data_IF_426521024995
#
_entry.id   IF_426521024995
#
_cell.length_a   1.000
_cell.length_b   1.000
_cell.length_c   1.000
_cell.angle_alpha   90.00
_cell.angle_beta   90.00
_cell.angle_gamma   90.00
#
_symmetry.space_group_name_H-M   'P 1'
#
loop_
_entity.id
_entity.type
_entity.pdbx_description
1 polymer ?
#
# COMPACT_ATOMS: atom_id res chain seq x y z
N UNK A 1 25.46 -21.50 13.34
CA UNK A 1 25.67 -20.26 14.15
C UNK A 1 24.87 -19.86 14.95
N UNK A 2 25.24 -19.51 16.32
CA UNK A 2 24.40 -19.12 17.19
C UNK A 2 23.92 -17.50 17.17
N UNK A 3 22.80 -17.24 17.53
CA UNK A 3 21.96 -16.31 16.82
C UNK A 3 22.95 -14.79 17.81
N UNK A 4 22.83 -13.69 16.88
CA UNK A 4 23.68 -12.24 17.70
C UNK A 4 22.50 -11.70 18.15
N UNK A 5 22.76 -11.73 19.72
CA UNK A 5 21.43 -11.13 20.70
C UNK A 5 22.20 -9.33 21.32
N UNK A 6 20.24 -9.06 21.04
CA UNK A 6 20.20 -7.59 21.10
C UNK A 6 19.31 -6.97 21.89
N UNK A 7 18.77 -5.91 22.48
CA UNK A 7 18.31 -5.63 22.79
C UNK A 7 16.93 -4.95 21.37
N UNK A 8 15.48 -4.89 21.81
CA UNK A 8 14.78 -4.76 20.21
C UNK A 8 15.39 -3.15 20.30
N UNK A 9 15.76 -3.26 18.99
CA UNK A 9 16.52 -1.91 17.98
C UNK A 9 15.14 -0.74 17.83
N UNK A 10 13.96 -0.65 18.56
CA UNK A 10 13.04 -0.16 18.38
C UNK A 10 13.51 0.72 20.33
N UNK A 11 14.32 0.35 21.01
CA UNK A 11 14.65 1.06 22.25
C UNK A 11 16.07 1.55 22.30
N UNK A 12 15.82 2.96 23.36
CA UNK A 12 17.49 3.35 23.16
C UNK A 12 17.34 3.02 24.90
N UNK A 13 19.24 2.68 24.61
CA UNK A 13 19.16 1.97 26.27
C UNK A 13 19.78 3.05 27.21
N UNK A 14 19.57 3.50 28.41
CA UNK A 14 20.41 4.50 28.41
C UNK A 14 20.77 3.63 30.39
N UNK A 15 21.90 3.42 30.56
CA UNK A 15 22.41 3.29 32.01
C UNK A 15 23.16 4.23 32.79
N UNK A 16 22.45 4.50 33.89
CA UNK A 16 22.75 5.09 35.30
C UNK A 16 23.06 4.40 36.44
N UNK A 17 24.52 4.27 36.50
CA UNK A 17 25.19 3.78 37.24
C UNK A 17 24.94 3.94 38.92
N UNK A 18 24.75 3.12 39.65
CA UNK A 18 25.41 1.76 39.65
C UNK A 18 24.23 0.50 39.29
N UNK A 19 22.60 0.98 39.07
CA UNK A 19 21.70 -0.06 39.19
C UNK A 19 20.59 0.50 38.51
N UNK A 20 20.38 0.93 37.65
CA UNK A 20 19.55 1.48 36.69
C UNK A 20 19.52 1.34 35.30
N UNK A 21 18.67 0.62 35.06
CA UNK A 21 18.46 0.88 33.09
C UNK A 21 17.57 1.24 32.38
N UNK A 22 17.19 2.16 32.38
CA UNK A 22 16.30 2.47 31.23
C UNK A 22 15.95 2.03 29.56
N UNK A 23 15.05 1.37 29.50
CA UNK A 23 15.08 1.09 27.66
C UNK A 23 13.55 2.31 27.43
N UNK A 24 14.15 3.24 26.64
CA UNK A 24 12.90 4.21 26.17
C UNK A 24 12.87 3.82 24.54
N UNK A 25 11.57 3.96 24.22
CA UNK A 25 10.85 3.81 23.06
C UNK A 25 9.95 4.88 22.49
N UNK A 26 9.35 5.39 21.81
CA UNK A 26 8.83 6.18 21.55
C UNK A 26 7.04 6.03 22.12
N UNK A 27 6.90 4.52 22.62
CA UNK A 27 5.08 4.70 22.73
C UNK A 27 5.56 4.21 24.01
N UNK A 28 6.72 3.47 24.65
CA UNK A 28 6.85 2.64 26.04
C UNK A 28 7.96 3.20 26.52
N UNK A 29 7.96 3.22 28.22
CA UNK A 29 9.43 3.58 28.73
C UNK A 29 9.61 2.01 29.75
N UNK A 30 10.78 1.70 30.03
CA UNK A 30 10.44 0.54 31.16
C UNK A 30 12.05 1.09 31.92
N UNK A 31 12.12 0.26 33.14
CA UNK A 31 13.16 0.15 34.04
C UNK A 31 13.31 -1.49 34.38
N UNK A 32 14.83 -1.35 34.17
CA UNK A 32 15.29 -2.33 35.38
C UNK A 32 15.78 -2.05 36.19
N UNK A 33 16.08 -2.40 37.22
CA UNK A 33 16.88 -2.36 38.41
C UNK A 33 17.41 -3.33 38.66
N UNK A 34 19.18 -3.43 38.98
CA UNK A 34 20.00 -4.04 39.20
C UNK A 34 21.34 -3.48 38.54
N UNK A 35 22.42 -4.24 39.38
CA UNK A 35 23.70 -4.07 39.22
C UNK A 35 24.18 -4.89 38.03
N UNK A 36 23.61 -6.63 37.76
CA UNK A 36 23.71 -6.81 36.57
C UNK A 36 23.46 -6.51 35.21
N UNK A 37 22.36 -5.51 35.39
CA UNK A 37 21.74 -5.09 33.87
C UNK A 37 22.79 -4.02 33.19
N UNK A 38 23.18 -3.44 34.41
CA UNK A 38 24.22 -2.16 33.94
C UNK A 38 25.48 -3.31 33.28
N UNK A 39 25.62 -4.13 34.08
CA UNK A 39 27.19 -5.02 33.22
C UNK A 39 26.67 -5.44 31.57
N UNK A 40 25.30 -5.97 31.65
CA UNK A 40 24.48 -7.69 30.94
C UNK A 40 24.38 -6.54 29.52
N UNK A 41 23.79 -5.11 29.80
CA UNK A 41 23.00 -3.86 29.10
C UNK A 41 24.52 -3.76 27.99
N UNK A 42 25.35 -3.54 27.86
CA UNK A 42 26.55 -3.11 26.60
C UNK A 42 26.72 -4.36 25.87
N UNK A 43 26.52 -5.78 26.29
CA UNK A 43 26.79 -6.64 25.90
C UNK A 43 25.49 -7.29 24.96
N UNK A 44 24.38 -6.81 24.83
CA UNK A 44 23.45 -7.08 24.08
C UNK A 44 23.57 -5.81 23.00
N UNK A 45 23.98 -5.48 22.33
CA UNK A 45 24.42 -4.35 20.99
C UNK A 45 24.27 -5.31 19.63
N UNK A 46 23.97 -6.52 20.05
CA UNK A 46 23.69 -7.41 18.58
C UNK A 46 25.84 -7.66 18.02
N UNK A 47 26.37 -7.79 18.05
CA UNK A 47 27.90 -8.09 18.51
C UNK A 47 27.75 -9.57 19.04
N UNK A 48 27.09 -10.30 20.01
CA UNK A 48 27.49 -10.73 21.20
C UNK A 48 26.74 -12.17 20.66
N UNK A 49 26.96 -13.49 20.61
CA UNK A 49 25.81 -14.61 20.90
C UNK A 49 26.08 -14.77 22.41
N UNK A 50 24.86 -15.62 23.14
CA UNK A 50 24.90 -16.30 24.10
C UNK A 50 26.17 -16.77 24.44
N UNK A 51 26.97 -17.25 24.28
CA UNK A 51 28.48 -18.34 24.70
C UNK A 51 29.42 -17.00 25.25
N UNK A 52 29.53 -16.33 24.18
CA UNK A 52 30.40 -14.97 24.40
C UNK A 52 30.04 -13.66 25.29
N UNK A 53 28.67 -13.62 25.77
CA UNK A 53 28.15 -13.01 26.66
C UNK A 53 28.31 -13.78 27.78
N UNK A 54 28.17 -15.24 28.36
CA UNK A 54 28.65 -15.35 29.24
C UNK A 54 30.15 -15.20 29.58
N UNK A 55 31.16 -15.93 28.82
CA UNK A 55 32.20 -15.58 28.57
C UNK A 55 32.76 -14.17 29.28
N UNK A 56 32.31 -13.10 29.10
CA UNK A 56 32.28 -11.81 29.59
C UNK A 56 31.67 -11.53 30.69
N UNK A 57 30.72 -12.53 30.90
CA UNK A 57 30.39 -11.82 32.84
C UNK A 57 30.18 -12.76 33.64
N UNK A 58 31.37 -13.87 33.62
CA UNK A 58 32.00 -14.85 34.38
C UNK A 58 32.38 -14.16 35.95
N UNK A 59 32.99 -13.44 35.60
CA UNK A 59 33.13 -12.36 36.80
C UNK A 59 31.91 -11.70 37.99
N UNK A 60 31.16 -11.80 37.07
CA UNK A 60 29.96 -11.07 37.52
C UNK A 60 28.45 -11.98 38.24
N UNK A 61 28.36 -13.13 36.66
CA UNK A 61 27.26 -14.25 37.44
C UNK A 61 27.79 -15.56 36.66
N UNK A 62 26.93 -17.10 37.29
CA UNK A 62 27.35 -17.91 36.80
C UNK A 62 26.03 -17.92 35.35
N UNK A 63 26.79 -19.31 34.30
CA UNK A 63 26.11 -19.01 33.64
C UNK A 63 24.59 -19.58 33.54
N UNK A 64 23.97 -19.96 34.40
CA UNK A 64 22.31 -20.14 34.72
C UNK A 64 21.96 -19.16 35.34
N UNK A 65 22.38 -18.19 35.79
CA UNK A 65 21.70 -17.06 36.22
C UNK A 65 21.83 -16.35 34.64
N UNK A 66 22.94 -16.22 34.28
CA UNK A 66 23.10 -15.20 32.75
C UNK A 66 22.07 -15.82 31.90
N UNK A 67 21.53 -17.29 31.90
CA UNK A 67 20.81 -17.75 30.54
C UNK A 67 19.15 -17.66 31.57
N UNK A 68 18.77 -17.54 33.17
CA UNK A 68 17.56 -17.31 33.62
C UNK A 68 17.34 -15.61 33.15
N UNK A 69 18.26 -14.78 33.46
CA UNK A 69 18.35 -13.20 32.97
C UNK A 69 17.66 -12.91 31.31
N UNK A 70 18.62 -13.69 30.74
CA UNK A 70 18.22 -13.52 29.09
C UNK A 70 17.05 -14.08 28.72
N UNK A 71 16.65 -15.11 29.12
CA UNK A 71 14.95 -15.92 28.99
C UNK A 71 14.08 -14.98 29.37
N UNK A 72 14.37 -14.42 30.70
CA UNK A 72 13.33 -13.31 31.32
C UNK A 72 13.23 -12.55 30.41
N UNK A 73 14.11 -11.73 30.21
CA UNK A 73 14.06 -10.37 29.21
C UNK A 73 13.71 -11.10 27.78
N UNK A 74 13.89 -12.02 26.91
CA UNK A 74 12.78 -12.61 26.01
C UNK A 74 11.42 -12.86 26.06
N UNK A 75 11.13 -13.05 27.04
CA UNK A 75 9.99 -13.54 27.07
C UNK A 75 8.83 -12.26 27.99
N UNK A 76 10.36 -11.14 28.44
CA UNK A 76 9.44 -9.67 28.23
C UNK A 76 9.34 -8.63 26.99
N UNK A 77 9.99 -9.44 26.20
CA UNK A 77 9.78 -8.63 24.74
C UNK A 77 11.25 -7.55 24.83
N UNK A 78 12.34 -7.29 25.29
CA UNK A 78 12.66 -6.88 25.77
C UNK A 78 14.33 -7.24 24.42
N UNK A 79 14.63 -8.02 24.60
CA UNK A 79 16.22 -8.83 23.77
C UNK A 79 15.06 -9.50 22.32
N UNK A 80 15.70 -9.37 21.57
CA UNK A 80 15.42 -10.18 20.22
C UNK A 80 16.70 -10.76 19.50
N UNK A 81 16.90 -12.03 18.69
CA UNK A 81 18.26 -11.93 18.21
C UNK A 81 18.09 -11.00 16.54
N UNK A 82 19.67 -10.87 16.28
CA UNK A 82 19.86 -9.48 15.56
C UNK A 82 19.93 -10.44 13.77
N UNK A 83 18.89 -9.55 13.00
CA UNK A 83 18.76 -9.72 12.04
C UNK A 83 19.52 -9.18 10.98
N UNK A 84 21.24 -9.86 10.81
CA UNK A 84 21.63 -9.09 9.46
C UNK A 84 21.66 -8.23 8.14
N UNK A 85 20.56 -8.73 7.77
CA UNK A 85 19.98 -8.89 6.30
C UNK A 85 18.95 -7.23 6.39
N UNK A 86 18.32 -7.12 7.54
CA UNK A 86 17.79 -5.72 7.80
C UNK A 86 18.75 -4.46 8.61
N UNK A 87 18.20 -3.37 8.02
CA UNK A 87 18.84 -2.18 8.71
C UNK A 87 18.29 -2.34 10.08
N UNK A 88 19.18 -1.20 10.91
CA UNK A 88 18.84 -1.42 12.03
C UNK A 88 17.16 -0.43 12.23
N UNK A 89 17.30 0.84 11.24
CA UNK A 89 16.02 1.43 11.14
C UNK A 89 14.83 0.34 11.17
N UNK A 90 14.66 -0.57 9.98
CA UNK A 90 14.04 -1.13 9.47
C UNK A 90 13.32 -1.96 10.64
N UNK A 91 14.34 -3.38 11.30
CA UNK A 91 14.57 -4.31 12.40
C UNK A 91 13.46 -3.15 13.69
N UNK A 92 13.88 -1.91 13.69
CA UNK A 92 13.28 -0.90 15.07
C UNK A 92 11.64 -0.90 14.75
N UNK A 93 11.64 -0.69 13.38
CA UNK A 93 9.82 -0.09 12.97
C UNK A 93 8.98 -1.95 12.68
N UNK A 94 9.81 -3.28 12.20
CA UNK A 94 8.84 -3.64 12.77
C UNK A 94 8.67 -4.68 14.31
N UNK A 95 10.21 -4.00 15.12
CA UNK A 95 9.77 -4.54 16.61
C UNK A 95 8.64 -3.79 16.80
N UNK A 96 8.98 -2.68 16.91
CA UNK A 96 8.10 -1.33 17.30
C UNK A 96 6.66 -1.78 17.26
N UNK A 97 5.95 -2.52 16.10
CA UNK A 97 4.76 -2.93 15.70
C UNK A 97 4.35 -4.15 16.30
N UNK A 98 5.66 -5.04 17.06
CA UNK A 98 5.24 -5.95 17.59
C UNK A 98 5.49 -7.56 16.73
N UNK A 99 6.17 -6.97 15.35
CA UNK A 99 6.39 -8.04 14.46
C UNK A 99 7.90 -8.69 14.25
N UNK A 100 8.00 -9.81 14.52
CA UNK A 100 9.59 -10.52 14.96
C UNK A 100 10.62 -9.82 13.10
N UNK A 101 11.61 -8.82 13.96
CA UNK A 101 12.18 -8.85 12.67
C UNK A 101 12.48 -9.95 11.49
N UNK A 102 12.52 -11.48 11.93
CA UNK A 102 12.88 -12.53 11.24
C UNK A 102 11.83 -12.88 10.32
N UNK A 103 10.62 -12.62 10.84
CA UNK A 103 9.51 -12.84 9.93
C UNK A 103 9.32 -11.58 9.30
N UNK A 104 9.09 -10.80 9.66
CA UNK A 104 8.95 -9.56 8.51
C UNK A 104 10.07 -9.63 7.21
N UNK A 105 11.64 -9.56 7.09
CA UNK A 105 12.47 -10.01 6.35
C UNK A 105 11.97 -11.43 5.35
N UNK A 106 11.58 -12.54 6.17
CA UNK A 106 10.75 -13.45 5.11
C UNK A 106 9.61 -13.43 4.56
N UNK A 107 8.63 -12.71 5.70
CA UNK A 107 7.61 -12.15 4.87
C UNK A 107 7.82 -11.45 3.41
N UNK A 108 8.32 -10.23 3.94
CA UNK A 108 8.94 -9.46 2.39
C UNK A 108 9.34 -9.85 1.12
N UNK A 109 10.46 -11.48 1.89
CA UNK A 109 10.88 -12.27 0.01
C UNK A 109 9.92 -12.94 -0.59
N UNK A 110 8.82 -13.55 0.05
CA UNK A 110 7.94 -14.03 0.11
C UNK A 110 6.51 -13.38 -0.62
N UNK A 111 6.49 -12.42 -0.50
CA UNK A 111 5.22 -11.88 -1.28
C UNK A 111 5.84 -11.01 -2.68
N UNK A 112 4.69 -11.23 -3.74
CA UNK A 112 4.94 -9.79 -5.13
C UNK A 112 3.62 -9.27 -5.15
N UNK A 113 4.37 -7.84 -4.74
CA UNK A 113 3.61 -6.87 -5.99
C UNK A 113 3.50 -6.39 -7.35
N UNK A 114 2.27 -6.31 -7.76
CA UNK A 114 2.23 -6.29 -8.81
C UNK A 114 1.87 -4.74 -8.80
N UNK A 115 2.22 -3.76 -9.89
CA UNK A 115 2.09 -2.33 -10.03
C UNK A 115 1.45 -1.93 -11.52
N UNK A 116 0.40 -1.09 -11.33
CA UNK A 116 0.05 -0.84 -12.52
C UNK A 116 -0.27 0.88 -12.22
N UNK A 117 -0.65 1.67 -13.35
CA UNK A 117 -0.95 3.07 -13.25
C UNK A 117 -2.64 3.25 -14.02
N UNK A 118 -3.17 4.14 -13.71
CA UNK A 118 -4.46 4.35 -14.46
C UNK A 118 -4.51 6.26 -14.32
N UNK A 119 -4.74 6.57 -15.77
CA UNK A 119 -4.69 8.10 -15.85
C UNK A 119 -3.08 8.64 -15.94
N UNK A 120 -2.70 9.63 -15.33
CA UNK A 120 -1.50 10.33 -15.58
C UNK A 120 -0.87 10.19 -14.31
N UNK A 121 -0.20 9.25 -13.67
CA UNK A 121 0.53 9.17 -13.12
C UNK A 121 1.68 8.07 -13.40
N UNK A 122 3.05 8.26 -12.68
CA UNK A 122 3.91 6.96 -12.77
C UNK A 122 3.87 5.69 -11.77
N UNK A 123 4.62 4.53 -12.33
CA UNK A 123 4.51 3.79 -10.92
C UNK A 123 5.84 3.24 -10.32
N UNK A 124 7.40 3.97 -11.27
CA UNK A 124 8.61 3.80 -11.00
C UNK A 124 8.88 4.55 -9.71
N UNK A 125 8.80 5.58 -8.87
CA UNK A 125 9.03 5.99 -8.15
C UNK A 125 8.37 5.18 -6.63
N UNK A 126 6.94 4.22 -6.83
CA UNK A 126 7.13 3.15 -5.85
C UNK A 126 7.71 2.29 -6.14
N UNK A 127 7.84 1.56 -7.40
CA UNK A 127 8.57 0.54 -7.45
C UNK A 127 10.20 0.85 -7.01
N UNK A 128 10.78 1.65 -7.36
CA UNK A 128 12.07 1.76 -6.57
C UNK A 128 11.84 1.81 -5.16
N UNK A 129 11.24 2.17 -4.34
CA UNK A 129 11.12 2.63 -3.15
C UNK A 129 10.57 0.93 -2.27
N UNK A 130 9.82 0.36 -2.80
CA UNK A 130 9.48 -1.50 -2.37
C UNK A 130 10.51 -2.37 -2.48
N UNK A 131 11.00 -1.85 -3.82
CA UNK A 131 12.54 -2.43 -4.28
C UNK A 131 13.21 -1.91 -3.11
N UNK A 132 13.63 -1.05 -2.89
CA UNK A 132 14.60 -0.93 -1.76
C UNK A 132 14.53 -0.78 -0.26
N UNK A 133 12.78 -1.41 0.11
CA UNK A 133 12.58 -2.35 1.41
C UNK A 133 12.34 -3.52 1.23
N UNK A 134 12.98 -4.08 -0.04
CA UNK A 134 13.16 -5.63 -0.40
C UNK A 134 11.90 -6.35 -0.99
N UNK A 135 10.81 -5.78 -1.18
CA UNK A 135 10.01 -5.89 -2.02
C UNK A 135 10.01 -6.26 -3.18
N UNK A 136 9.51 -7.49 -3.94
CA UNK A 136 9.41 -7.97 -5.16
C UNK A 136 8.12 -7.36 -5.78
N UNK A 137 8.49 -6.61 -7.07
CA UNK A 137 7.90 -5.76 -8.14
C UNK A 137 7.50 -6.09 -9.34
N UNK A 138 6.53 -6.37 -9.48
CA UNK A 138 6.36 -6.80 -10.95
C UNK A 138 5.62 -5.90 -11.64
N UNK A 139 5.45 -4.97 -13.16
CA UNK A 139 4.40 -4.71 -13.95
C UNK A 139 3.30 -5.39 -13.89
N UNK A 140 1.82 -5.36 -13.62
CA UNK A 140 0.50 -5.48 -14.01
C UNK A 140 0.29 -5.56 -15.18
N UNK A 141 -0.16 -6.26 -16.21
CA UNK A 141 -0.54 -6.79 -17.23
C UNK A 141 -2.42 -7.43 -17.67
N UNK A 142 -3.24 -6.69 -16.68
CA UNK A 142 -4.21 -6.94 -16.92
C UNK A 142 -4.64 -8.54 -17.03
N UNK A 143 -4.11 -9.30 -16.47
CA UNK A 143 -4.03 -10.74 -16.22
C UNK A 143 -3.44 -11.09 -14.53
N UNK A 144 -4.28 -12.43 -13.89
CA UNK A 144 -3.78 -12.63 -12.80
C UNK A 144 -2.53 -12.60 -12.66
N UNK A 145 -2.13 -13.13 -11.46
CA UNK A 145 -0.34 -13.51 -11.22
C UNK A 145 -0.17 -14.78 -11.86
N UNK A 146 0.85 -15.33 -12.08
CA UNK A 146 0.66 -16.89 -12.45
C UNK A 146 2.11 -16.99 -11.39
N UNK A 147 2.06 -16.83 -9.91
CA UNK A 147 2.43 -17.70 -8.88
C UNK A 147 2.28 -18.11 -7.77
N UNK A 148 2.83 -19.23 -6.91
CA UNK A 148 2.35 -19.73 -6.01
C UNK A 148 2.40 -18.60 -4.72
N UNK A 149 2.88 -17.44 -4.55
CA UNK A 149 3.51 -16.82 -3.84
C UNK A 149 1.75 -15.74 -2.88
N UNK A 150 1.55 -15.25 -1.94
CA UNK A 150 1.26 -13.83 -1.79
C UNK A 150 1.39 -13.01 -2.64
N UNK A 151 0.09 -12.49 -3.06
CA UNK A 151 0.28 -11.38 -4.29
C UNK A 151 -0.98 -10.05 -3.99
N UNK A 152 -0.29 -8.88 -4.06
CA UNK A 152 -1.03 -7.23 -3.70
C UNK A 152 -0.70 -7.09 -5.14
N UNK A 153 -1.58 -6.37 -5.64
CA UNK A 153 -1.81 -5.36 -7.09
C UNK A 153 -2.07 -4.11 -6.48
N UNK A 154 -1.16 -3.38 -6.04
CA UNK A 154 -1.11 -1.60 -6.37
C UNK A 154 -1.37 -0.59 -7.82
N UNK A 155 -2.46 -0.30 -7.87
CA UNK A 155 -2.85 0.68 -8.43
C UNK A 155 -2.75 1.99 -8.26
N UNK A 156 -2.27 2.88 -8.78
CA UNK A 156 -2.01 3.96 -9.16
C UNK A 156 -2.77 4.90 -10.17
N UNK A 157 -3.28 6.02 -9.13
CA UNK A 157 -4.60 6.86 -10.13
C UNK A 157 -4.37 8.58 -9.97
N UNK A 158 -4.79 9.09 -10.82
CA UNK A 158 -5.23 10.57 -10.46
C UNK A 158 -6.25 10.95 -9.96
N UNK A 159 -6.98 9.87 -10.24
CA UNK A 159 -8.54 9.90 -10.17
C UNK A 159 -9.33 8.46 -9.61
N UNK A 160 -10.15 8.80 -8.57
CA UNK A 160 -10.71 7.38 -8.08
C UNK A 160 -11.77 7.14 -9.04
N UNK A 161 -12.51 7.81 -9.62
CA UNK A 161 -13.69 7.77 -10.64
C UNK A 161 -13.25 7.06 -12.07
N UNK A 162 -11.65 7.11 -12.41
CA UNK A 162 -11.40 6.47 -14.00
C UNK A 162 -12.08 5.47 -14.37
N UNK A 163 -12.59 5.43 -15.60
CA UNK A 163 -13.32 4.67 -16.09
C UNK A 163 -12.75 2.85 -16.21
N UNK A 164 -11.17 2.68 -16.25
CA UNK A 164 -10.54 1.91 -16.82
C UNK A 164 -10.54 0.92 -15.30
N UNK A 165 -10.46 1.47 -14.28
CA UNK A 165 -10.46 1.11 -12.49
C UNK A 165 -11.61 -0.02 -12.86
N UNK A 166 -13.03 -0.12 -13.25
CA UNK A 166 -13.90 -0.74 -13.54
C UNK A 166 -13.57 -2.39 -14.07
N UNK A 167 -12.70 -1.99 -14.83
CA UNK A 167 -11.91 -3.30 -15.69
C UNK A 167 -11.19 -4.03 -14.55
N UNK A 168 -10.17 -3.20 -14.05
CA UNK A 168 -9.34 -3.73 -12.85
C UNK A 168 -10.35 -4.45 -11.87
N UNK A 169 -11.22 -3.79 -11.60
CA UNK A 169 -12.04 -4.62 -10.03
C UNK A 169 -12.65 -5.58 -10.49
N UNK A 170 -13.61 -5.80 -11.96
CA UNK A 170 -13.86 -6.88 -12.34
C UNK A 170 -13.11 -7.99 -12.58
N UNK A 171 -11.87 -8.22 -12.91
CA UNK A 171 -10.77 -9.23 -13.46
C UNK A 171 -10.45 -9.37 -11.87
N UNK A 172 -10.11 -8.21 -10.10
CA UNK A 172 -9.85 -8.84 -9.41
C UNK A 172 -11.10 -9.88 -8.47
N UNK A 173 -11.71 -9.21 -8.72
CA UNK A 173 -13.35 -9.82 -8.59
C UNK A 173 -13.40 -11.66 -8.87
N UNK A 174 -13.04 -11.38 -10.70
CA UNK A 174 -13.05 -13.00 -10.56
C UNK A 174 -11.94 -13.84 -10.44
N UNK A 175 -10.66 -13.25 -10.27
CA UNK A 175 -9.68 -14.06 -9.83
C UNK A 175 -9.36 -14.13 -8.20
N UNK A 176 -10.25 -13.37 -7.37
CA UNK A 176 -9.95 -13.14 -6.07
C UNK A 176 -8.61 -12.51 -5.44
N UNK A 177 -8.47 -11.69 -6.57
CA UNK A 177 -6.83 -10.94 -6.09
C UNK A 177 -7.35 -9.82 -5.17
N UNK A 178 -6.25 -9.46 -4.43
CA UNK A 178 -6.78 -8.55 -3.22
C UNK A 178 -5.53 -6.92 -4.12
N UNK A 179 -5.90 -6.10 -3.22
CA UNK A 179 -5.47 -4.86 -4.56
C UNK A 179 -5.81 -3.70 -3.92
N UNK A 180 -4.41 -2.84 -4.05
CA UNK A 180 -4.52 -1.32 -3.06
C UNK A 180 -5.01 -0.14 -4.05
N UNK A 181 -5.72 0.72 -4.10
CA UNK A 181 -5.50 2.14 -4.89
C UNK A 181 -4.90 3.08 -3.70
N UNK A 182 -4.40 4.12 -5.27
CA UNK A 182 -3.81 5.19 -4.16
C UNK A 182 -3.92 6.47 -5.66
N UNK A 183 -3.85 7.40 -4.91
CA UNK A 183 -3.70 8.57 -6.11
C UNK A 183 -2.85 9.28 -4.84
N UNK A 184 -1.14 9.69 -5.39
CA UNK A 184 0.26 9.85 -5.05
C UNK A 184 -0.06 11.09 -5.59
N UNK A 185 -0.87 12.00 -6.13
CA UNK A 185 -0.44 13.38 -6.57
C UNK A 185 -1.68 14.09 -6.61
N UNK A 186 -1.24 15.86 -6.75
CA UNK A 186 -2.28 16.46 -6.67
C UNK A 186 -2.21 16.96 -4.89
N UNK A 187 -2.52 17.98 -4.73
CA UNK A 187 -2.57 18.72 -3.22
C UNK A 187 -3.27 17.66 -2.31
N UNK A 188 -3.82 16.87 -2.47
CA UNK A 188 -4.60 16.11 -1.57
C UNK A 188 -4.38 14.39 -2.21
N UNK A 189 -3.23 13.53 -1.25
CA UNK A 189 -2.98 12.61 -1.44
C UNK A 189 -4.20 11.34 -0.86
N UNK A 190 -4.32 10.04 -1.64
CA UNK A 190 -5.86 9.63 -1.37
C UNK A 190 -4.66 7.96 -1.31
N UNK A 191 -4.79 7.34 0.13
CA UNK A 191 -4.33 5.98 0.01
C UNK A 191 -5.51 4.98 0.94
N UNK A 192 -5.45 4.00 -0.49
CA UNK A 192 -6.38 3.11 0.01
C UNK A 192 -7.81 3.47 -0.66
N UNK A 193 -8.96 2.41 -0.39
CA UNK A 193 -9.05 1.44 0.42
C UNK A 193 -7.70 0.20 -0.34
N UNK A 194 -7.30 -0.65 0.64
CA UNK A 194 -7.34 -2.27 0.29
C UNK A 194 -8.53 -3.42 -0.16
N UNK A 195 -8.70 -3.55 -1.46
CA UNK A 195 -10.01 -4.66 -1.93
C UNK A 195 -9.46 -5.77 -1.62
N UNK A 196 -10.07 -6.02 -0.93
CA UNK A 196 -10.40 -7.77 -0.50
C UNK A 196 -11.92 -8.99 -0.62
N UNK A 197 -11.67 -9.33 -2.47
CA UNK A 197 -13.13 -9.67 -2.78
C UNK A 197 -13.24 -10.53 -1.77
N UNK A 198 -15.01 -10.70 -1.03
CA UNK A 198 -15.82 -11.26 -0.44
C UNK A 198 -15.40 -11.00 1.36
N UNK A 199 -14.59 -10.17 1.53
CA UNK A 199 -14.11 -9.16 2.80
C UNK A 199 -14.53 -8.30 2.90
N UNK A 200 -13.86 -7.14 1.63
CA UNK A 200 -14.22 -5.89 1.99
C UNK A 200 -15.18 -5.07 0.57
N UNK A 201 -15.53 -4.25 0.84
CA UNK A 201 -16.51 -3.74 -0.38
C UNK A 201 -15.40 -3.31 -1.71
N UNK A 202 -16.09 -3.63 -2.79
CA UNK A 202 -15.40 -3.41 -4.13
C UNK A 202 -15.25 -1.91 -4.73
N UNK A 203 -14.43 -1.99 -5.79
CA UNK A 203 -14.29 -0.27 -6.03
C UNK A 203 -15.67 0.06 -6.74
N UNK A 204 -16.84 -0.67 -7.36
CA UNK A 204 -18.00 -0.03 -7.47
C UNK A 204 -18.94 0.44 -6.56
N UNK A 205 -18.48 -0.26 -5.09
CA UNK A 205 -19.22 0.04 -3.73
C UNK A 205 -18.53 1.69 -3.77
N UNK A 206 -17.57 1.71 -3.75
CA UNK A 206 -17.19 3.18 -3.55
C UNK A 206 -16.74 4.20 -4.46
N UNK A 207 -17.04 3.90 -5.91
CA UNK A 207 -17.36 4.92 -6.94
C UNK A 207 -18.68 5.22 -7.14
N UNK A 208 -20.00 4.26 -6.63
CA UNK A 208 -21.32 4.72 -6.18
C UNK A 208 -21.24 5.76 -5.25
N UNK A 209 -20.40 6.06 -4.16
CA UNK A 209 -20.16 6.87 -2.97
C UNK A 209 -20.07 7.75 -3.67
N UNK A 210 -19.04 8.21 -4.41
CA UNK A 210 -17.60 9.04 -4.37
C UNK A 210 -18.91 9.81 -5.69
N UNK A 211 -18.76 9.38 -6.84
CA UNK A 211 -19.80 10.30 -7.84
C UNK A 211 -21.27 10.89 -6.89
N UNK A 212 -21.98 10.05 -5.90
CA UNK A 212 -22.90 11.04 -5.01
C UNK A 212 -22.49 12.52 -4.65
N UNK A 213 -21.08 12.41 -4.31
CA UNK A 213 -20.51 13.30 -3.31
C UNK A 213 -19.37 14.18 -4.31
N UNK A 214 -19.70 14.18 -5.74
CA UNK A 214 -19.15 15.11 -6.61
C UNK A 214 -19.81 15.58 -7.64
N UNK A 215 -21.61 16.13 -7.42
CA UNK A 215 -22.65 16.53 -8.18
C UNK A 215 -21.84 17.68 -9.44
N UNK A 216 -20.87 18.76 -8.97
CA UNK A 216 -20.82 19.59 -9.92
C UNK A 216 -19.90 19.11 -10.61
N UNK A 217 -18.83 17.84 -10.72
CA UNK A 217 -18.05 17.54 -11.97
C UNK A 217 -18.65 16.63 -12.57
N UNK A 218 -19.30 15.92 -12.32
CA UNK A 218 -20.79 15.32 -12.68
C UNK A 218 -21.72 15.83 -13.83
N UNK A 219 -22.24 17.01 -13.17
CA UNK A 219 -23.00 18.15 -13.82
C UNK A 219 -21.65 19.27 -15.18
N UNK A 220 -20.61 18.89 -14.74
CA UNK A 220 -19.78 19.44 -15.87
C UNK A 220 -19.62 18.40 -17.03
N UNK A 221 -19.33 17.04 -16.81
CA UNK A 221 -19.16 15.69 -17.47
C UNK A 221 -20.66 15.95 -18.48
N UNK A 222 -21.56 15.81 -17.55
CA UNK A 222 -23.04 16.07 -18.57
C UNK A 222 -23.35 17.35 -19.59
N UNK A 223 -23.15 18.85 -19.08
CA UNK A 223 -22.95 19.72 -19.95
C UNK A 223 -21.83 19.41 -21.21
N UNK A 224 -20.21 18.98 -20.33
CA UNK A 224 -19.83 18.72 -22.03
C UNK A 224 -20.17 17.79 -23.05
N UNK A 225 -20.74 16.53 -22.43
CA UNK A 225 -21.09 15.56 -23.38
C UNK A 225 -22.01 15.67 -23.86
N UNK A 226 -23.49 16.92 -23.96
CA UNK A 226 -24.40 17.43 -24.69
C UNK A 226 -23.88 18.81 -25.45
N UNK A 227 -22.45 19.06 -24.78
CA UNK A 227 -22.08 19.78 -26.07
C UNK A 227 -21.05 19.08 -27.06
N UNK A 228 -20.42 17.85 -26.83
CA UNK A 228 -20.33 17.19 -27.91
C UNK A 228 -20.92 16.37 -28.69
N UNK A 229 -22.08 16.16 -28.69
CA UNK A 229 -23.51 15.55 -29.37
C UNK A 229 -23.80 16.92 -30.61
N UNK A 230 -23.81 17.89 -30.17
CA UNK A 230 -24.12 18.78 -30.42
C UNK A 230 -23.31 19.37 -31.70
N UNK A 231 -22.25 19.34 -31.64
CA UNK A 231 -21.11 19.33 -32.45
C UNK A 231 -21.04 18.56 -33.76
N UNK A 232 -21.42 17.20 -33.16
CA UNK A 232 -21.75 16.03 -34.83
C UNK A 232 -22.63 16.07 -35.15
N UNK A 233 -23.76 16.99 -35.05
CA UNK A 233 -25.11 17.16 -35.85
C UNK A 233 -25.59 18.20 -36.91
N UNK A 234 -24.02 19.02 -36.74
CA UNK A 234 -24.09 20.14 -37.19
C UNK A 234 -23.28 20.66 -38.76
N UNK A 235 -23.51 19.31 -39.20
CA UNK A 235 -22.49 19.14 -40.74
C UNK A 235 -23.88 17.99 -41.79
N UNK A 236 -25.19 18.47 -42.10
CA UNK A 236 -26.14 18.16 -42.96
C UNK A 236 -25.75 19.59 -44.30
N UNK A 237 -25.28 19.40 -45.12
CA UNK A 237 -24.86 20.50 -46.28
C UNK A 237 -26.30 20.46 -46.65
N UNK A 238 -27.13 22.08 -46.32
CA UNK A 238 -28.55 22.72 -46.82
C UNK A 238 -28.17 23.19 -48.28
N UNK A 239 -27.73 21.89 -49.37
CA UNK A 239 -28.23 22.53 -50.98
C UNK A 239 -29.48 22.85 -50.77
N UNK A 240 -28.83 24.42 -51.81
CA UNK A 240 -29.86 25.40 -52.38
C UNK A 240 -30.60 24.84 -53.29
N UNK A 241 -31.39 25.08 -52.92
CA UNK A 241 -32.76 24.58 -54.51
C UNK A 241 -32.76 25.21 -54.86
N UNK A 242 -32.42 26.39 -55.87
CA UNK A 242 -32.92 26.99 -56.89
C UNK A 242 -34.53 26.91 -57.79
N UNK A 243 -35.25 27.58 -56.70
CA UNK A 243 -36.82 27.29 -57.78
C UNK A 243 -36.63 28.60 -58.76
N UNK A 244 -36.93 28.16 -60.09
CA UNK A 244 -37.25 28.66 -61.18
C UNK A 244 -38.66 28.71 -61.45
N UNK A 245 -39.11 29.89 -61.62
CA UNK A 245 -40.76 30.03 -62.09
C UNK A 245 -40.99 30.04 -63.23
N UNK A 246 -42.24 28.80 -63.39
CA UNK A 246 -42.59 28.45 -64.58
C UNK A 246 -44.20 28.73 -65.12
N UNK A 247 -44.87 29.56 -65.75
CA UNK A 247 -46.23 30.24 -66.02
C UNK A 247 -46.36 28.64 -66.75
N UNK A 248 -47.59 28.10 -66.66
CA UNK A 248 -48.60 27.07 -66.68
C UNK A 248 -49.89 26.82 -66.29
N UNK A 249 -51.05 27.57 -67.84
CA UNK A 249 -52.14 27.73 -67.92
C UNK A 249 -52.99 26.27 -67.27
N UNK A 250 -54.36 26.77 -66.99
CA UNK A 250 -55.50 25.94 -66.81
C UNK A 250 -56.00 25.11 -67.30
N UNK A 251 -56.34 24.24 -66.87
CA UNK A 251 -57.96 23.33 -67.70
C UNK A 251 -58.71 22.51 -66.71
N UNK A 252 -60.12 22.75 -66.78
CA UNK A 252 -61.19 21.91 -66.16
C UNK A 252 -61.11 20.77 -66.13
N UNK A 253 -61.50 20.10 -65.03
CA UNK A 253 -62.57 18.47 -64.68
C UNK A 253 -63.33 18.69 -64.24
N UNK A 254 -64.63 17.62 -64.39
CA UNK A 254 -66.09 17.70 -63.53
C UNK A 254 -65.80 16.59 -62.67
N UNK A 255 -66.68 16.17 -61.42
CA UNK A 255 -67.17 14.86 -61.57
C UNK A 255 -66.42 13.80 -60.63
N UNK A 256 -67.18 13.13 -59.61
CA UNK A 256 -68.69 13.23 -58.76
C UNK A 256 -68.76 12.47 -57.65
N UNK A 257 -69.30 12.98 -56.69
CA UNK A 257 -69.66 12.08 -55.22
C UNK A 257 -71.07 10.66 -55.69
N UNK A 258 -70.48 9.75 -55.37
CA UNK A 258 -71.63 8.91 -54.48
C UNK A 258 -70.52 7.55 -53.89
#
# INVERSE_FOLDING_TARGET
MEPLLQIRPHYRVEIIQPNHVYLLAENATHALTGEFYCHLMPLLDGQYTYEQICERLTDHADRDQVAYVIENLYDKGYIAAKVPELSEAAAAFWSLLGVEPQTAYDCLRQVVVYVTAVGNVSTQPLTDKLTTVGIQTQPWTGKPPVTDLPTLLVVLTDDYLQPELAQINQVALDTNQPWLLAKPIGGLLWFGPIFEPGITGCWQCLAHRLRGNREVEASVLKQKGKAGSVAEEGNRESGVGSRESGIGNRESGIGNRV
#
